data_IF_155473809421
#
_entry.id   IF_155473809421
#
_cell.length_a   1.000
_cell.length_b   1.000
_cell.length_c   1.000
_cell.angle_alpha   90.00
_cell.angle_beta   90.00
_cell.angle_gamma   90.00
#
_symmetry.space_group_name_H-M   'P 1'
#
loop_
_entity.id
_entity.type
_entity.pdbx_description
1 polymer ?
#
# COMPACT_ATOMS: atom_id res chain seq x y z
N UNK A 1 -21.12 -4.76 -0.03
CA UNK A 1 -20.36 -6.23 -0.39
C UNK A 1 -19.15 -6.49 -1.11
N UNK A 2 -18.30 -7.26 -0.68
CA UNK A 2 -16.66 -7.06 -0.63
C UNK A 2 -16.16 -6.88 -1.98
N UNK A 3 -16.82 -7.09 -3.08
CA UNK A 3 -16.95 -6.93 -4.30
C UNK A 3 -16.77 -5.02 -4.51
N UNK A 4 -17.63 -4.06 -3.74
CA UNK A 4 -18.14 -2.91 -4.40
C UNK A 4 -16.60 -2.18 -3.65
N UNK A 5 -16.21 -2.68 -2.62
CA UNK A 5 -14.95 -1.97 -1.85
C UNK A 5 -13.90 -2.48 -2.71
N UNK A 6 -13.84 -3.52 -3.57
CA UNK A 6 -12.47 -3.86 -3.93
C UNK A 6 -12.11 -2.68 -5.36
N UNK A 7 -13.89 -2.34 -6.33
CA UNK A 7 -13.81 -1.20 -7.23
C UNK A 7 -13.62 0.14 -6.74
N UNK A 8 -14.19 0.46 -5.33
CA UNK A 8 -13.77 1.55 -4.76
C UNK A 8 -12.33 2.06 -4.34
N UNK A 9 -11.56 0.47 -4.02
CA UNK A 9 -10.03 0.81 -4.08
C UNK A 9 -8.98 1.17 -5.61
N UNK A 10 -10.01 0.64 -6.25
CA UNK A 10 -9.39 0.60 -7.53
C UNK A 10 -9.61 2.31 -8.52
N UNK A 11 -11.16 2.83 -8.21
CA UNK A 11 -11.09 3.87 -8.36
C UNK A 11 -10.13 4.59 -7.70
N UNK A 12 -9.23 4.47 -5.61
CA UNK A 12 -8.69 4.86 -5.10
C UNK A 12 -7.18 5.19 -5.63
N UNK A 13 -6.82 3.72 -6.12
CA UNK A 13 -5.17 3.79 -7.02
C UNK A 13 -5.24 4.88 -8.39
N UNK A 14 -6.42 4.61 -9.08
CA UNK A 14 -6.51 5.85 -9.95
C UNK A 14 -6.41 7.46 -9.63
N UNK A 15 -7.29 7.54 -8.51
CA UNK A 15 -6.66 9.06 -7.70
C UNK A 15 -5.11 9.06 -7.35
N UNK A 16 -5.17 8.07 -6.40
CA UNK A 16 -3.59 8.18 -6.22
C UNK A 16 -2.31 8.73 -7.54
N UNK A 17 -2.48 7.63 -8.33
CA UNK A 17 -1.82 8.16 -9.63
C UNK A 17 -1.86 9.70 -10.45
N UNK A 18 -2.82 10.10 -9.77
CA UNK A 18 -2.80 11.41 -10.26
C UNK A 18 -2.04 12.33 -9.23
N UNK A 19 -2.29 11.85 -7.84
CA UNK A 19 -1.40 12.60 -7.03
C UNK A 19 0.36 12.52 -6.79
N UNK A 20 0.00 11.46 -7.18
CA UNK A 20 1.64 10.70 -7.30
C UNK A 20 2.51 10.76 -8.43
N UNK A 21 1.85 10.45 -9.36
CA UNK A 21 2.26 9.83 -10.63
C UNK A 21 4.13 10.53 -10.81
N UNK A 22 3.97 12.10 -10.91
CA UNK A 22 5.11 12.90 -11.08
C UNK A 22 6.05 12.31 -10.17
N UNK A 23 6.23 11.37 -9.04
CA UNK A 23 7.41 11.00 -8.08
C UNK A 23 7.31 9.55 -8.53
N UNK A 24 6.92 9.02 -9.68
CA UNK A 24 7.28 7.52 -10.39
C UNK A 24 8.73 7.42 -10.95
N UNK A 25 8.79 8.51 -11.54
CA UNK A 25 10.59 7.67 -12.29
C UNK A 25 10.89 9.51 -12.13
N UNK A 26 12.07 9.36 -12.32
CA UNK A 26 13.27 10.94 -12.22
C UNK A 26 12.76 11.59 -13.86
N UNK A 27 12.73 11.05 -15.09
CA UNK A 27 12.30 11.30 -16.07
C UNK A 27 10.91 12.19 -16.54
N UNK A 28 10.03 11.82 -15.55
CA UNK A 28 8.73 12.71 -14.94
C UNK A 28 9.05 14.02 -14.54
N UNK A 29 9.99 13.73 -13.20
CA UNK A 29 10.39 14.45 -12.37
C UNK A 29 10.89 15.91 -12.75
N UNK A 30 12.03 15.42 -13.63
CA UNK A 30 12.38 16.32 -14.45
C UNK A 30 12.08 17.32 -15.20
N UNK A 31 11.19 16.23 -16.06
CA UNK A 31 10.20 17.26 -17.22
C UNK A 31 9.16 18.22 -16.85
N UNK A 32 9.12 18.34 -15.44
CA UNK A 32 8.04 19.16 -15.29
C UNK A 32 8.74 20.85 -15.29
N UNK A 33 7.65 21.73 -15.55
CA UNK A 33 8.21 23.37 -15.05
C UNK A 33 7.89 23.90 -13.75
N UNK A 34 8.76 24.54 -13.10
CA UNK A 34 8.34 25.22 -11.82
C UNK A 34 6.50 25.55 -11.85
N UNK A 35 5.78 25.69 -12.76
CA UNK A 35 4.73 26.04 -12.47
C UNK A 35 3.76 24.62 -12.10
N UNK A 36 3.97 24.06 -13.05
CA UNK A 36 3.51 22.32 -12.77
C UNK A 36 4.07 21.82 -11.93
N UNK A 37 5.29 21.92 -11.48
CA UNK A 37 5.52 21.10 -10.27
C UNK A 37 4.88 21.92 -8.66
N UNK A 38 4.60 23.13 -8.81
CA UNK A 38 4.41 23.99 -7.46
C UNK A 38 2.51 23.41 -7.48
N UNK A 39 1.89 23.33 -8.80
CA UNK A 39 0.53 22.74 -9.05
C UNK A 39 0.42 21.35 -8.27
N UNK A 40 1.32 20.14 -8.64
CA UNK A 40 1.57 18.82 -8.55
C UNK A 40 1.89 19.00 -6.31
N UNK A 41 2.79 19.91 -6.03
CA UNK A 41 2.55 19.87 -4.75
C UNK A 41 1.86 20.73 -3.89
N UNK A 42 0.86 21.51 -4.69
CA UNK A 42 -0.59 22.17 -3.70
C UNK A 42 -1.18 20.67 -3.96
N UNK A 43 -1.24 19.96 -5.43
CA UNK A 43 -2.21 18.85 -5.27
C UNK A 43 -2.13 17.63 -4.20
N UNK A 44 -0.50 17.33 -4.00
CA UNK A 44 -0.54 16.45 -3.35
C UNK A 44 -0.14 16.90 -1.74
N UNK A 45 -0.13 18.44 -1.38
CA UNK A 45 -0.60 19.13 0.00
C UNK A 45 -2.07 18.57 0.37
N UNK A 46 -2.48 18.77 0.10
CA UNK A 46 -4.31 19.12 -0.14
C UNK A 46 -4.84 17.24 -0.25
N UNK A 47 -4.08 16.19 -1.31
CA UNK A 47 -4.33 14.63 -0.98
C UNK A 47 -3.70 14.70 0.39
N UNK A 48 -2.91 15.27 1.03
CA UNK A 48 -2.51 13.92 2.19
C UNK A 48 -3.06 15.05 3.60
N UNK A 49 -3.48 16.16 3.37
CA UNK A 49 -3.73 17.38 4.64
C UNK A 49 -5.31 16.50 5.46
N UNK A 50 -5.55 16.14 6.60
CA UNK A 50 -6.58 15.39 7.29
C UNK A 50 -6.90 16.97 8.57
N UNK A 51 -8.18 17.63 8.69
CA UNK A 51 -8.69 18.48 8.96
C UNK A 51 -7.88 19.40 8.82
N UNK A 52 -6.79 20.47 9.67
CA UNK A 52 -6.08 21.44 9.79
C UNK A 52 -4.90 20.88 9.67
N UNK A 53 -4.25 19.77 9.49
CA UNK A 53 -2.81 18.99 9.64
C UNK A 53 -2.63 18.50 8.07
N UNK A 54 -1.23 18.50 7.64
CA UNK A 54 -0.90 18.02 6.38
C UNK A 54 -0.04 17.14 6.83
N UNK A 55 0.69 16.28 6.59
CA UNK A 55 1.79 15.03 6.65
C UNK A 55 2.98 16.21 5.68
N UNK A 56 2.17 16.76 4.70
CA UNK A 56 3.78 17.91 4.26
C UNK A 56 3.27 19.05 3.77
N UNK A 57 4.06 20.07 4.04
CA UNK A 57 3.88 21.31 3.65
C UNK A 57 4.38 21.47 1.47
N UNK A 58 3.79 22.20 0.86
CA UNK A 58 3.37 22.27 -0.47
C UNK A 58 4.88 23.21 -0.56
N UNK A 59 5.26 24.39 -0.06
CA UNK A 59 6.35 24.96 -0.06
C UNK A 59 7.46 24.58 0.22
N UNK A 60 7.86 23.85 1.39
CA UNK A 60 8.78 23.16 1.51
C UNK A 60 9.48 22.05 0.67
N UNK A 61 8.18 21.73 0.09
CA UNK A 61 8.43 20.49 -0.86
C UNK A 61 9.03 20.89 -2.14
N UNK A 62 8.14 21.62 -2.86
CA UNK A 62 8.53 22.44 -3.82
C UNK A 62 10.30 22.59 -3.96
N UNK A 63 10.82 23.39 -3.00
CA UNK A 63 12.11 23.84 -2.68
C UNK A 63 13.10 22.84 -2.51
N UNK A 64 12.11 21.69 -1.49
CA UNK A 64 13.13 20.43 -1.63
C UNK A 64 13.60 20.22 -3.00
N UNK A 65 12.27 19.90 -3.66
CA UNK A 65 12.15 18.98 -5.47
C UNK A 65 12.60 19.90 -6.33
N UNK A 66 13.04 21.17 -6.51
CA UNK A 66 13.61 22.03 -7.11
C UNK A 66 15.44 21.61 -6.87
N UNK A 67 15.73 21.33 -5.21
CA UNK A 67 16.96 21.11 -5.31
C UNK A 67 17.49 19.97 -5.58
N UNK A 68 16.50 18.90 -5.71
CA UNK A 68 16.36 17.29 -5.85
C UNK A 68 16.79 17.51 -7.48
N UNK A 69 16.09 17.97 -8.32
CA UNK A 69 15.79 17.64 -9.67
C UNK A 69 17.89 18.45 -10.28
N UNK A 70 18.26 19.21 -9.34
CA UNK A 70 19.45 19.80 -9.91
C UNK A 70 20.65 18.67 -9.41
N UNK A 71 20.19 18.12 -8.30
CA UNK A 71 21.07 17.43 -7.72
C UNK A 71 20.99 15.85 -8.61
N UNK A 72 20.55 15.56 -9.21
CA UNK A 72 19.98 14.13 -9.89
C UNK A 72 21.16 13.92 -11.11
N UNK A 73 21.88 13.33 -11.08
CA UNK A 73 22.69 12.74 -12.24
C UNK A 73 22.39 12.55 -13.37
N UNK A 74 22.79 12.98 -14.60
CA UNK A 74 22.28 12.95 -15.50
C UNK A 74 21.54 11.52 -16.25
N UNK A 75 22.58 10.32 -15.48
CA UNK A 75 22.05 8.89 -15.56
C UNK A 75 20.81 8.52 -15.05
N UNK A 76 20.32 9.59 -14.43
CA UNK A 76 19.01 9.34 -13.66
C UNK A 76 18.18 9.87 -14.56
N UNK A 77 18.11 10.19 -15.64
CA UNK A 77 16.94 10.37 -16.36
C UNK A 77 17.28 10.27 -17.55
N UNK A 78 18.08 9.72 -17.77
CA UNK A 78 18.56 8.90 -19.42
C UNK A 78 17.46 7.98 -20.10
N UNK A 79 17.23 8.48 -21.33
CA UNK A 79 16.15 8.14 -21.79
C UNK A 79 16.62 6.17 -22.18
N UNK A 80 15.61 5.38 -21.38
CA UNK A 80 15.75 3.77 -21.69
C UNK A 80 15.71 3.46 -20.27
N UNK A 81 16.03 3.89 -19.27
CA UNK A 81 16.29 3.41 -17.47
C UNK A 81 15.92 4.55 -16.69
N UNK A 82 14.97 5.32 -16.43
CA UNK A 82 15.15 6.58 -16.13
C UNK A 82 15.27 5.87 -14.34
N UNK A 83 15.74 6.76 -13.26
CA UNK A 83 15.65 6.15 -11.89
C UNK A 83 14.06 5.93 -11.62
N UNK A 84 14.15 4.58 -10.72
CA UNK A 84 12.15 4.59 -10.10
C UNK A 84 12.19 5.16 -9.00
N UNK A 85 11.01 5.06 -8.48
CA UNK A 85 10.26 5.91 -7.07
C UNK A 85 11.73 5.33 -5.90
N UNK A 86 12.01 4.32 -6.14
CA UNK A 86 13.37 3.71 -4.62
C UNK A 86 14.05 3.94 -4.93
N UNK A 87 14.95 4.31 -6.12
CA UNK A 87 16.32 4.88 -6.60
C UNK A 87 16.47 6.57 -6.29
N UNK A 88 15.34 7.02 -6.17
CA UNK A 88 15.26 8.60 -6.03
C UNK A 88 15.19 8.76 -4.74
N UNK A 89 14.78 7.71 -3.67
CA UNK A 89 14.34 7.51 -2.43
C UNK A 89 15.65 7.50 -1.65
N UNK A 90 16.61 6.66 -1.88
CA UNK A 90 17.83 5.97 -1.43
C UNK A 90 18.94 7.24 -2.03
N UNK A 91 18.49 7.86 -2.99
CA UNK A 91 19.40 9.04 -2.94
C UNK A 91 18.99 10.28 -2.26
N UNK A 92 17.89 10.31 -1.88
CA UNK A 92 17.75 11.83 -0.95
C UNK A 92 17.65 11.23 0.26
N UNK A 93 17.77 9.66 0.85
CA UNK A 93 17.76 9.30 1.79
C UNK A 93 19.44 9.36 2.18
N UNK A 94 20.49 9.45 1.08
CA UNK A 94 21.82 9.68 1.64
C UNK A 94 22.26 11.09 1.89
N UNK A 95 21.15 11.85 1.08
CA UNK A 95 22.07 13.34 1.61
C UNK A 95 21.43 13.70 3.27
N UNK A 96 20.57 13.30 3.24
CA UNK A 96 19.63 13.66 4.91
C UNK A 96 19.03 15.25 4.83
N UNK A 97 18.77 16.07 3.59
CA UNK A 97 18.21 17.04 3.65
C UNK A 97 16.78 17.62 2.72
N UNK A 98 16.31 16.34 2.75
CA UNK A 98 14.67 16.04 2.03
C UNK A 98 13.76 15.70 2.71
N UNK A 99 13.29 16.60 4.26
CA UNK A 99 12.04 15.60 4.72
C UNK A 99 10.85 15.36 3.99
N UNK A 100 10.24 16.68 3.77
CA UNK A 100 9.28 16.62 2.71
C UNK A 100 8.98 14.99 1.70
N UNK A 101 10.14 15.36 0.95
CA UNK A 101 10.42 14.65 0.02
C UNK A 101 10.50 13.06 0.21
N UNK A 102 11.12 12.39 1.27
CA UNK A 102 11.47 11.32 1.69
C UNK A 102 9.92 11.28 2.55
N UNK A 103 9.44 11.85 3.28
CA UNK A 103 8.06 11.27 3.76
C UNK A 103 6.86 10.92 2.35
N UNK A 104 6.81 12.00 1.07
CA UNK A 104 6.37 11.40 0.26
C UNK A 104 6.46 10.38 -0.75
N UNK A 105 8.04 10.14 -0.73
CA UNK A 105 8.12 8.48 -1.20
C UNK A 105 7.95 7.42 -0.55
N UNK A 106 7.88 7.84 1.19
CA UNK A 106 7.44 6.68 1.80
C UNK A 106 6.13 6.43 2.17
N UNK A 107 4.95 7.52 1.71
CA UNK A 107 3.33 7.33 1.66
C UNK A 107 3.21 6.41 0.04
N UNK A 108 4.36 7.01 -1.01
CA UNK A 108 4.27 6.76 -2.23
C UNK A 108 4.82 5.11 -2.89
N UNK A 109 5.19 4.85 -1.71
CA UNK A 109 5.72 3.18 -2.16
C UNK A 109 5.10 2.29 -0.87
N UNK A 110 4.21 3.06 -0.08
CA UNK A 110 3.50 2.30 1.11
C UNK A 110 2.38 1.88 0.40
N UNK A 111 1.60 2.87 0.06
CA UNK A 111 0.15 2.84 -0.37
C UNK A 111 -0.20 1.27 -1.31
N UNK A 112 0.43 1.33 -2.67
CA UNK A 112 0.06 0.12 -3.62
C UNK A 112 0.31 -1.09 -3.25
N UNK A 113 1.50 -1.17 -2.03
CA UNK A 113 1.95 -2.56 -1.67
C UNK A 113 0.57 -2.92 -0.52
N UNK A 114 0.17 -1.95 -0.07
CA UNK A 114 -1.34 -2.38 0.75
C UNK A 114 -3.01 -2.31 -0.12
N UNK A 115 -2.66 -2.33 -0.97
CA UNK A 115 -3.88 -2.32 -2.20
C UNK A 115 -3.71 -3.97 -3.01
N UNK A 116 -2.70 -4.50 -2.98
CA UNK A 116 -2.24 -5.26 -4.26
C UNK A 116 -2.59 -6.91 -2.88
N UNK A 117 -2.21 -6.22 -1.29
CA UNK A 117 -2.03 -7.27 -0.41
C UNK A 117 -3.91 -7.48 -0.25
N UNK A 118 -4.36 -6.37 -0.38
CA UNK A 118 -5.92 -6.42 0.10
C UNK A 118 -6.48 -7.52 -0.79
N UNK A 119 -6.21 -6.78 -2.20
CA UNK A 119 -6.64 -7.55 -3.57
C UNK A 119 -6.58 -9.34 -3.75
N UNK A 120 -4.89 -9.68 -3.13
CA UNK A 120 -4.68 -10.67 -3.56
C UNK A 120 -5.34 -11.32 -1.83
N UNK A 121 -5.84 -10.85 -1.19
CA UNK A 121 -6.43 -11.32 -0.13
C UNK A 121 -8.42 -11.39 0.00
N UNK A 122 -8.80 -10.45 -0.88
CA UNK A 122 -10.56 -10.60 -1.37
C UNK A 122 -10.03 -11.70 -2.50
N UNK A 123 -9.37 -11.91 -3.78
CA UNK A 123 -8.94 -12.74 -4.69
C UNK A 123 -8.89 -14.21 -3.94
N UNK A 124 -8.78 -14.40 -2.63
CA UNK A 124 -8.44 -15.65 -1.76
C UNK A 124 -10.13 -15.81 -0.94
N UNK A 125 -10.93 -14.78 -0.95
CA UNK A 125 -11.93 -14.76 -0.22
C UNK A 125 -13.26 -15.22 -1.89
N UNK A 126 -12.73 -14.81 -2.78
CA UNK A 126 -13.90 -14.91 -4.03
C UNK A 126 -13.78 -16.56 -3.92
N UNK A 127 -12.61 -16.95 -4.22
CA UNK A 127 -12.35 -18.60 -4.80
C UNK A 127 -13.03 -19.64 -3.49
N UNK A 128 -12.70 -18.49 -1.82
CA UNK A 128 -13.90 -19.62 -1.35
C UNK A 128 -15.23 -19.33 -1.48
N UNK A 129 -15.30 -18.57 -1.79
CA UNK A 129 -17.05 -18.10 -1.69
C UNK A 129 -17.49 -19.21 -2.80
N UNK A 130 -16.66 -19.26 -3.75
CA UNK A 130 -17.35 -19.79 -5.25
C UNK A 130 -17.16 -21.00 -4.65
N UNK A 131 -16.19 -21.82 -4.14
CA UNK A 131 -15.96 -23.38 -3.73
C UNK A 131 -17.33 -23.44 -2.56
N UNK A 132 -17.51 -22.57 -1.57
CA UNK A 132 -18.33 -23.06 -1.26
C UNK A 132 -19.42 -22.90 -1.20
N UNK A 133 -20.37 -22.86 -2.65
CA UNK A 133 -21.68 -22.53 -3.26
C UNK A 133 -22.37 -22.79 -2.04
N UNK A 134 -22.46 -23.24 -1.38
CA UNK A 134 -23.60 -23.60 0.59
C UNK A 134 -23.91 -22.39 0.96
N UNK A 135 -25.04 -21.81 1.71
CA UNK A 135 -24.94 -20.39 2.48
C UNK A 135 -24.21 -21.63 3.78
N UNK A 136 -22.99 -20.15 4.18
CA UNK A 136 -22.34 -20.14 5.29
C UNK A 136 -22.20 -19.21 5.92
N UNK A 137 -22.54 -19.48 7.60
CA UNK A 137 -22.62 -18.10 8.41
C UNK A 137 -21.26 -16.92 8.28
N UNK A 138 -21.20 -15.69 8.54
CA UNK A 138 -20.18 -15.13 8.38
C UNK A 138 -18.72 -15.79 9.61
N UNK A 139 -18.80 -15.73 10.00
CA UNK A 139 -17.73 -16.32 11.12
C UNK A 139 -17.33 -17.96 10.88
N UNK A 140 -17.63 -18.90 10.06
CA UNK A 140 -16.94 -19.66 9.55
C UNK A 140 -16.48 -19.17 8.20
N UNK A 141 -17.19 -18.21 7.69
CA UNK A 141 -16.36 -17.70 6.43
C UNK A 141 -14.85 -17.21 6.33
N UNK A 142 -14.83 -15.93 7.95
CA UNK A 142 -14.32 -15.14 8.17
C UNK A 142 -12.90 -16.28 8.63
N UNK A 143 -13.28 -17.11 9.56
CA UNK A 143 -12.11 -18.25 9.90
C UNK A 143 -11.44 -18.73 8.85
N UNK A 144 -12.31 -19.38 7.80
CA UNK A 144 -11.33 -19.90 6.70
C UNK A 144 -10.86 -18.95 5.39
N UNK A 145 -11.42 -17.66 5.31
CA UNK A 145 -10.59 -16.75 4.75
C UNK A 145 -9.63 -16.25 5.31
N UNK A 146 -9.62 -16.43 6.72
CA UNK A 146 -8.03 -16.22 7.29
C UNK A 146 -7.21 -16.91 7.30
N UNK A 147 -7.64 -18.59 7.22
CA UNK A 147 -6.92 -19.81 6.90
C UNK A 147 -6.23 -19.71 5.70
N UNK A 148 -6.96 -19.47 5.08
CA UNK A 148 -6.40 -19.46 3.08
C UNK A 148 -5.60 -18.44 2.84
N UNK A 149 -5.78 -16.89 3.59
CA UNK A 149 -4.86 -15.63 3.45
C UNK A 149 -3.76 -16.07 4.54
N UNK A 150 -3.53 -16.33 5.16
CA UNK A 150 -2.56 -16.57 6.39
C UNK A 150 -2.10 -18.17 5.99
N UNK A 151 -2.01 -18.87 4.80
CA UNK A 151 -1.59 -20.14 4.58
C UNK A 151 0.04 -20.56 4.79
N UNK A 152 0.72 -19.74 4.50
CA UNK A 152 1.99 -19.52 4.58
C UNK A 152 2.56 -19.50 6.59
N UNK A 153 1.87 -18.89 7.10
CA UNK A 153 1.50 -18.59 8.69
C UNK A 153 1.58 -19.82 9.10
N UNK A 154 0.57 -20.38 8.70
CA UNK A 154 -0.07 -21.53 9.28
C UNK A 154 0.69 -22.89 8.90
N UNK A 155 1.57 -23.24 8.00
CA UNK A 155 2.31 -23.96 7.82
C UNK A 155 3.42 -24.30 9.30
N UNK A 156 3.80 -23.05 9.37
CA UNK A 156 4.71 -23.40 11.13
C UNK A 156 4.10 -23.35 12.16
N UNK A 157 2.54 -23.38 12.31
CA UNK A 157 1.77 -24.00 13.53
C UNK A 157 1.71 -25.75 13.37
N UNK A 158 2.18 -25.78 14.79
CA UNK A 158 2.01 -27.25 15.16
C UNK A 158 0.77 -27.56 15.39
N UNK A 159 -0.19 -28.34 14.29
CA UNK A 159 -1.22 -28.35 14.31
C UNK A 159 -2.04 -29.61 15.26
N UNK A 160 -1.03 -30.49 15.88
CA UNK A 160 -0.97 -31.32 17.02
C UNK A 160 -1.74 -30.99 18.03
N UNK A 161 -0.49 -29.70 18.40
CA UNK A 161 -0.85 -29.13 19.59
C UNK A 161 -1.88 -28.40 19.86
N UNK A 162 -2.83 -27.84 18.68
CA UNK A 162 -3.77 -27.29 18.66
C UNK A 162 -5.31 -28.44 18.60
N UNK A 163 -5.08 -29.80 18.03
CA UNK A 163 -5.94 -30.43 17.56
C UNK A 163 -5.83 -30.96 19.31
N UNK A 164 -4.70 -31.43 20.07
CA UNK A 164 -5.03 -31.62 21.80
C UNK A 164 -5.90 -30.52 22.32
N UNK A 165 -5.03 -29.64 22.50
CA UNK A 165 -6.21 -28.00 23.26
C UNK A 165 -7.62 -28.01 23.06
N UNK A 166 -7.85 -28.39 21.71
CA UNK A 166 -9.09 -28.51 21.26
C UNK A 166 -9.94 -29.52 22.18
N UNK A 167 -9.35 -30.60 21.70
CA UNK A 167 -9.80 -31.96 22.64
C UNK A 167 -10.20 -31.77 23.91
N UNK A 168 -9.01 -31.72 24.82
CA UNK A 168 -8.89 -31.06 26.24
C UNK A 168 -10.21 -30.54 26.19
N UNK A 169 -10.18 -29.56 25.70
CA UNK A 169 -11.83 -28.53 26.32
C UNK A 169 -12.90 -28.65 25.76
N UNK A 170 -13.21 -29.96 24.57
CA UNK A 170 -14.11 -30.45 24.74
C UNK A 170 -14.83 -31.63 24.72
N UNK A 171 -13.64 -32.43 25.98
CA UNK A 171 -13.90 -33.56 26.51
C UNK A 171 -15.44 -33.16 27.70
N UNK A 172 -15.63 -31.79 28.08
CA UNK A 172 -16.10 -31.49 29.20
C UNK A 172 -17.96 -31.30 28.69
N UNK A 173 -17.93 -31.39 27.06
CA UNK A 173 -19.40 -32.05 26.80
C UNK A 173 -19.93 -33.54 27.34
N UNK A 174 -20.30 -33.31 28.69
CA UNK A 174 -20.90 -34.24 29.49
C UNK A 174 -22.63 -34.78 28.45
N UNK A 175 -22.48 -36.21 28.52
CA UNK A 175 -23.41 -36.28 28.44
C UNK A 175 -24.81 -35.88 28.57
N UNK A 176 -25.66 -35.30 27.63
CA UNK A 176 -27.38 -35.15 28.15
C UNK A 176 -28.28 -36.57 28.14
N UNK A 177 -28.21 -36.64 28.94
CA UNK A 177 -29.61 -37.80 29.57
C UNK A 177 -30.52 -37.57 28.74
#
# INVERSE_FOLDING_TARGET
>A
MAISQLKSRFEQMESFESVFGFLFDASQLVSLDDEEMKNCCLKLELALKHGEVSDIDAKYLLSELQVLQEMLPNEAYETGNPWNSIKIMEFAKKMDMFPNILVAYRILLTIPVTVASAERSFSKLKLLKSYLRTTMTQDRLNGLAILSIEKNMLKNIELEHIIDDFASKSARRNHFR
#
